data_IF_405214212913
#
_entry.id   IF_405214212913
#
_cell.length_a   1.000
_cell.length_b   1.000
_cell.length_c   1.000
_cell.angle_alpha   90.00
_cell.angle_beta   90.00
_cell.angle_gamma   90.00
#
_symmetry.space_group_name_H-M   'P 1'
#
loop_
_entity.id
_entity.type
_entity.pdbx_description
1 polymer ?
#
# COMPACT_ATOMS: atom_id res chain seq x y z
N UNK A 1 -3.41 -14.01 -22.09
CA UNK A 1 -3.40 -12.20 -22.32
C UNK A 1 -5.06 -11.94 -21.72
N UNK A 2 -5.02 -10.82 -21.13
CA UNK A 2 -6.43 -10.25 -20.47
C UNK A 2 -7.13 -10.32 -19.21
N UNK A 3 -6.13 -10.60 -18.05
CA UNK A 3 -6.65 -10.73 -16.83
C UNK A 3 -5.92 -9.40 -15.84
N UNK A 4 -6.11 -8.29 -15.35
CA UNK A 4 -4.92 -7.39 -15.08
C UNK A 4 -5.45 -6.33 -14.00
N UNK A 5 -4.70 -6.01 -12.80
CA UNK A 5 -5.02 -4.98 -11.63
C UNK A 5 -6.37 -4.98 -11.51
N UNK A 6 -6.94 -4.13 -10.80
CA UNK A 6 -6.80 -2.64 -10.23
C UNK A 6 -7.98 -2.41 -9.25
N UNK A 7 -7.05 -1.94 -7.67
CA UNK A 7 -8.21 -1.05 -6.78
C UNK A 7 -7.83 -0.29 -5.56
N UNK A 8 -7.63 1.10 -5.50
CA UNK A 8 -7.22 2.19 -4.46
C UNK A 8 -8.29 3.10 -4.45
N UNK A 9 -8.98 2.96 -4.61
CA UNK A 9 -10.17 4.72 -4.05
C UNK A 9 -10.11 5.11 -2.87
N UNK A 10 -10.04 3.99 -2.15
CA UNK A 10 -9.56 4.11 -0.56
C UNK A 10 -8.32 4.72 -0.55
N UNK A 11 -7.91 6.14 -1.21
CA UNK A 11 -6.88 6.47 -1.60
C UNK A 11 -6.62 7.10 -3.37
N UNK A 12 -7.87 6.80 -4.36
CA UNK A 12 -7.77 6.94 -5.64
C UNK A 12 -7.38 6.15 -6.10
N UNK A 13 -8.03 5.76 -7.65
CA UNK A 13 -7.51 4.98 -8.47
C UNK A 13 -7.77 3.21 -8.82
N UNK A 14 -8.36 3.04 -9.95
CA UNK A 14 -7.49 1.86 -10.40
C UNK A 14 -8.89 0.79 -10.79
N UNK A 15 -9.42 0.71 -11.73
CA UNK A 15 -9.82 -1.03 -12.60
C UNK A 15 -10.84 -0.48 -14.45
N UNK A 16 -10.55 -1.78 -15.34
CA UNK A 16 -9.22 -2.59 -15.59
C UNK A 16 -9.80 -3.45 -17.14
N UNK A 17 -8.84 -4.19 -18.14
CA UNK A 17 -8.69 -4.06 -19.45
C UNK A 17 -8.02 -5.05 -20.16
N UNK A 18 -7.95 -5.31 -20.90
CA UNK A 18 -7.52 -6.32 -21.88
C UNK A 18 -7.44 -6.49 -23.66
N UNK A 19 -5.81 -6.19 -23.56
CA UNK A 19 -4.75 -6.13 -24.74
C UNK A 19 -4.95 -7.29 -26.04
N UNK A 20 -4.44 -7.04 -27.31
CA UNK A 20 -4.68 -7.91 -28.15
C UNK A 20 -3.32 -7.90 -29.25
N UNK A 21 -2.53 -9.39 -29.43
CA UNK A 21 -2.09 -9.35 -30.33
C UNK A 21 -1.86 -8.86 -31.69
N UNK A 22 -0.70 -8.35 -32.80
CA UNK A 22 -0.48 -8.80 -33.96
C UNK A 22 1.48 -8.60 -34.12
N UNK A 23 1.51 -9.80 -35.37
CA UNK A 23 2.78 -10.48 -35.52
C UNK A 23 3.01 -9.74 -36.90
N UNK A 24 4.61 -9.61 -36.92
CA UNK A 24 5.28 -9.26 -38.37
C UNK A 24 6.43 -10.53 -38.50
N UNK A 25 6.25 -11.68 -39.24
CA UNK A 25 6.17 -12.36 -40.19
C UNK A 25 8.30 -12.15 -40.10
N UNK A 26 8.80 -13.79 -40.41
CA UNK A 26 9.82 -14.33 -40.89
C UNK A 26 11.05 -13.39 -41.68
N UNK A 27 12.00 -13.08 -42.13
CA UNK A 27 12.89 -13.73 -42.92
C UNK A 27 14.42 -14.28 -42.20
N UNK A 28 14.33 -15.33 -42.80
CA UNK A 28 15.90 -16.18 -42.82
C UNK A 28 17.08 -16.26 -43.44
N UNK A 29 17.78 -16.47 -43.20
CA UNK A 29 19.70 -17.06 -44.00
C UNK A 29 20.00 -16.16 -43.82
N UNK A 30 21.77 -15.77 -43.84
CA UNK A 30 22.49 -16.61 -43.66
C UNK A 30 24.03 -16.73 -42.98
N UNK A 31 24.48 -18.01 -43.39
CA UNK A 31 26.16 -18.12 -42.68
C UNK A 31 27.30 -17.11 -43.61
N UNK A 32 28.56 -16.85 -43.37
CA UNK A 32 29.66 -17.57 -42.46
C UNK A 32 30.92 -16.90 -41.95
N UNK A 33 31.50 -17.37 -41.84
CA UNK A 33 33.22 -17.41 -41.70
C UNK A 33 33.65 -16.53 -40.47
N UNK A 34 34.97 -17.21 -40.13
CA UNK A 34 36.30 -17.06 -39.79
C UNK A 34 36.77 -16.47 -38.18
N UNK A 35 37.58 -17.03 -37.53
CA UNK A 35 37.99 -16.96 -36.55
C UNK A 35 39.37 -15.72 -36.98
N UNK A 36 39.36 -15.03 -35.50
CA UNK A 36 40.80 -14.91 -35.00
C UNK A 36 41.11 -14.69 -33.44
N UNK A 37 42.03 -15.38 -32.96
CA UNK A 37 41.93 -15.28 -31.29
C UNK A 37 42.43 -14.15 -30.77
N UNK A 38 41.76 -13.67 -29.68
CA UNK A 38 42.01 -12.74 -28.90
C UNK A 38 41.26 -12.43 -27.36
N UNK A 39 42.81 -13.30 -26.80
CA UNK A 39 42.51 -13.43 -25.13
C UNK A 39 42.38 -12.25 -24.64
N UNK A 40 41.43 -11.29 -24.64
CA UNK A 40 41.42 -10.09 -23.90
C UNK A 40 40.47 -10.33 -22.69
N UNK A 41 41.13 -10.26 -21.70
CA UNK A 41 39.81 -10.46 -20.41
C UNK A 41 39.07 -8.86 -20.36
N UNK A 42 38.05 -9.48 -20.38
CA UNK A 42 36.60 -7.94 -20.45
C UNK A 42 36.14 -7.80 -19.16
N UNK A 43 37.09 -7.11 -18.51
CA UNK A 43 36.65 -6.43 -16.93
C UNK A 43 35.52 -6.09 -16.99
N UNK A 44 34.42 -6.96 -16.45
CA UNK A 44 32.71 -6.24 -16.43
C UNK A 44 33.45 -4.83 -15.69
N UNK A 45 32.20 -3.87 -16.86
CA UNK A 45 32.46 -2.79 -16.17
C UNK A 45 31.39 -1.90 -15.15
N UNK A 46 31.66 -2.97 -14.00
CA UNK A 46 30.81 -2.56 -12.69
C UNK A 46 31.07 -0.90 -12.35
N UNK A 47 30.49 -0.16 -11.83
CA UNK A 47 30.69 0.75 -10.69
C UNK A 47 31.61 0.34 -9.61
N UNK A 48 31.75 1.42 -8.85
CA UNK A 48 32.12 0.99 -7.61
C UNK A 48 31.65 0.44 -6.30
N UNK A 49 30.59 0.41 -6.86
CA UNK A 49 29.42 -0.11 -5.82
C UNK A 49 28.95 -1.88 -6.37
N UNK A 50 29.60 -2.00 -7.40
CA UNK A 50 29.71 -3.44 -8.08
C UNK A 50 28.12 -3.48 -9.10
N UNK A 51 27.82 -2.51 -9.62
CA UNK A 51 26.44 -2.20 -10.69
C UNK A 51 26.78 -2.30 -12.17
N UNK A 52 26.16 -3.45 -12.78
CA UNK A 52 26.23 -3.66 -13.87
C UNK A 52 25.74 -2.39 -14.49
N UNK A 53 26.02 -1.87 -15.37
CA UNK A 53 25.61 -0.37 -16.17
C UNK A 53 25.57 -0.24 -17.50
N UNK A 54 25.62 -1.67 -18.11
CA UNK A 54 25.09 -2.04 -19.38
C UNK A 54 23.85 -2.21 -19.92
N UNK A 55 23.60 -3.29 -18.66
CA UNK A 55 22.10 -4.29 -18.79
C UNK A 55 20.53 -3.14 -18.05
N UNK A 56 20.42 -2.13 -18.09
CA UNK A 56 19.73 -1.63 -17.02
C UNK A 56 19.27 -0.59 -17.47
N UNK A 57 17.67 -0.31 -18.09
CA UNK A 57 16.95 -0.09 -17.72
C UNK A 57 16.16 0.21 -16.41
N UNK A 58 16.69 1.51 -15.75
CA UNK A 58 16.29 2.23 -14.69
C UNK A 58 16.36 3.12 -14.81
N UNK A 59 14.94 3.93 -15.09
CA UNK A 59 15.17 5.25 -15.15
C UNK A 59 15.57 6.01 -13.61
N UNK A 60 16.67 6.13 -13.33
CA UNK A 60 17.23 6.14 -11.43
C UNK A 60 17.64 7.59 -11.44
N UNK A 61 16.59 8.54 -12.00
CA UNK A 61 16.98 9.78 -11.57
C UNK A 61 16.93 10.29 -10.15
N UNK A 62 17.50 11.20 -9.96
CA UNK A 62 18.00 11.77 -9.07
C UNK A 62 17.05 12.80 -8.80
N UNK A 63 15.99 13.16 -7.72
CA UNK A 63 15.61 14.61 -7.54
C UNK A 63 15.54 15.13 -6.07
N UNK A 64 16.01 16.62 -5.89
CA UNK A 64 16.69 17.67 -4.90
C UNK A 64 14.78 17.89 -4.31
N UNK A 65 14.68 17.63 -3.81
CA UNK A 65 13.02 18.19 -3.19
C UNK A 65 13.23 19.76 -2.53
N UNK A 66 13.77 21.11 -3.28
CA UNK A 66 13.50 21.88 -2.89
C UNK A 66 12.43 22.41 -2.57
N UNK A 67 11.66 23.18 -1.57
CA UNK A 67 10.45 23.86 -0.96
C UNK A 67 9.25 24.52 -1.93
N UNK A 68 9.94 25.12 -2.62
CA UNK A 68 9.71 26.26 -3.48
C UNK A 68 9.55 25.90 -5.09
N UNK A 69 9.86 24.82 -5.37
CA UNK A 69 9.37 24.27 -6.66
C UNK A 69 7.93 23.57 -7.01
N UNK A 70 7.35 23.26 -6.21
CA UNK A 70 6.26 23.04 -6.64
C UNK A 70 4.61 23.61 -6.67
N UNK A 71 3.74 22.87 -7.90
CA UNK A 71 2.63 23.61 -8.11
C UNK A 71 1.92 24.51 -7.10
N UNK A 72 0.97 25.05 -7.27
CA UNK A 72 0.21 26.26 -6.52
C UNK A 72 -1.31 26.31 -6.87
N UNK A 73 -2.13 24.78 -7.29
CA UNK A 73 -3.35 25.00 -7.94
C UNK A 73 -4.26 25.89 -7.25
N UNK A 74 -5.15 26.57 -7.29
CA UNK A 74 -6.37 27.37 -6.72
C UNK A 74 -7.79 26.02 -6.82
N UNK A 75 -9.17 26.82 -5.73
CA UNK A 75 -9.96 26.25 -5.54
C UNK A 75 -10.48 25.47 -4.61
N UNK A 76 -11.45 24.74 -4.27
CA UNK A 76 -11.57 23.61 -3.22
C UNK A 76 -10.44 22.47 -3.02
N UNK A 77 -10.41 21.94 -1.80
CA UNK A 77 -9.11 20.97 -1.72
C UNK A 77 -10.19 19.96 -0.21
N UNK A 78 -10.32 19.13 -1.03
CA UNK A 78 -10.57 17.77 0.07
C UNK A 78 -9.55 17.38 0.43
N UNK A 79 -9.23 16.89 1.89
CA UNK A 79 -7.89 16.53 2.58
C UNK A 79 -8.18 14.96 2.91
N UNK A 80 -7.60 14.24 2.14
CA UNK A 80 -7.67 12.97 2.45
C UNK A 80 -6.60 12.12 3.39
N UNK A 81 -6.46 11.95 4.51
CA UNK A 81 -5.47 10.88 5.41
C UNK A 81 -4.69 9.69 5.08
N UNK A 82 -4.00 9.43 4.82
CA UNK A 82 -3.24 7.97 4.84
C UNK A 82 -2.71 7.90 5.57
N UNK A 83 -3.30 6.02 6.37
CA UNK A 83 -2.35 5.84 7.60
C UNK A 83 -2.28 4.42 8.00
N UNK A 84 -0.72 3.50 7.23
CA UNK A 84 -0.19 2.52 7.86
C UNK A 84 -0.33 2.55 9.29
N UNK A 85 -0.99 1.41 10.07
CA UNK A 85 -0.85 1.15 10.98
C UNK A 85 0.25 0.00 11.34
N UNK A 86 1.00 -0.25 12.00
CA UNK A 86 2.02 -1.37 12.91
C UNK A 86 0.60 -1.82 13.64
N UNK A 87 -0.17 -2.79 13.48
CA UNK A 87 -0.98 -3.08 14.45
C UNK A 87 -0.82 -4.63 14.25
N UNK A 88 0.18 -5.81 14.82
CA UNK A 88 0.19 -7.06 15.15
C UNK A 88 -0.98 -7.58 15.22
N UNK A 89 -0.75 -9.29 14.84
CA UNK A 89 -2.41 -10.22 14.99
C UNK A 89 -2.75 -9.82 16.25
N UNK A 90 -3.71 -9.50 16.59
CA UNK A 90 -4.36 -9.05 18.13
C UNK A 90 -4.34 -7.82 18.93
N UNK A 91 -3.56 -7.26 18.19
CA UNK A 91 -3.23 -6.13 18.89
C UNK A 91 -4.02 -4.70 18.80
N UNK A 92 -4.69 -4.37 19.94
CA UNK A 92 -5.43 -3.42 19.79
C UNK A 92 -4.51 -1.49 19.60
N UNK A 93 -3.15 -1.69 19.74
CA UNK A 93 -2.34 -0.45 19.65
C UNK A 93 -1.76 -0.68 18.36
N UNK A 94 -2.10 0.68 17.67
CA UNK A 94 -1.68 0.77 15.90
C UNK A 94 -0.96 2.19 15.83
N UNK A 95 0.52 2.03 15.61
CA UNK A 95 1.45 2.66 15.67
C UNK A 95 1.37 3.19 13.99
N UNK A 96 1.77 4.61 13.92
CA UNK A 96 1.64 5.23 12.60
C UNK A 96 2.63 4.93 12.00
N UNK A 97 2.95 4.40 10.81
CA UNK A 97 4.24 3.99 10.18
C UNK A 97 4.38 4.34 8.98
N UNK A 98 3.04 4.45 8.16
CA UNK A 98 3.37 5.37 7.44
C UNK A 98 2.27 6.28 7.03
N UNK A 99 2.97 7.88 6.81
CA UNK A 99 1.50 9.09 6.91
C UNK A 99 1.66 9.52 5.57
N UNK A 100 0.38 9.75 4.79
CA UNK A 100 0.67 10.92 3.88
C UNK A 100 -0.57 10.95 3.76
N UNK A 101 -0.68 12.89 3.32
CA UNK A 101 -1.99 13.67 3.00
C UNK A 101 -1.79 13.81 1.57
N UNK A 102 -2.90 13.30 1.35
CA UNK A 102 -3.70 13.53 -0.07
C UNK A 102 -4.54 14.69 -0.18
N UNK A 103 -4.10 15.55 -0.76
CA UNK A 103 -4.93 17.02 -1.28
C UNK A 103 -5.36 17.16 -2.45
N UNK A 104 -6.55 16.85 -3.25
CA UNK A 104 -7.23 16.94 -4.35
C UNK A 104 -7.88 18.32 -4.49
N UNK A 105 -7.26 19.25 -5.06
CA UNK A 105 -7.70 20.47 -5.75
C UNK A 105 -8.64 20.30 -6.64
N UNK A 106 -9.65 19.93 -6.18
CA UNK A 106 -10.80 19.48 -7.27
C UNK A 106 -11.07 19.88 -8.18
N UNK A 107 -11.14 21.66 -8.12
CA UNK A 107 -11.25 22.38 -9.46
C UNK A 107 -10.22 23.21 -10.47
N UNK A 108 -8.84 22.55 -10.10
CA UNK A 108 -7.69 22.71 -10.75
C UNK A 108 -7.81 21.21 -11.43
N UNK A 109 -8.18 20.25 -10.99
CA UNK A 109 -8.00 18.74 -11.67
C UNK A 109 -6.36 18.46 -11.36
N UNK A 110 -6.14 18.82 -10.13
CA UNK A 110 -4.78 18.48 -9.44
C UNK A 110 -4.45 17.55 -8.22
N UNK A 111 -3.10 16.82 -7.78
CA UNK A 111 -3.22 16.01 -6.61
C UNK A 111 -2.07 16.33 -5.88
N UNK A 112 -1.88 16.48 -4.67
CA UNK A 112 -0.95 16.70 -3.99
C UNK A 112 -0.63 15.63 -3.05
N UNK A 113 0.49 14.80 -3.17
CA UNK A 113 0.76 13.93 -2.23
C UNK A 113 1.89 14.68 -0.79
N UNK A 114 1.88 14.75 0.23
CA UNK A 114 2.28 15.26 1.21
C UNK A 114 2.85 13.91 1.99
N UNK A 115 4.12 13.36 2.15
CA UNK A 115 4.30 12.59 3.31
C UNK A 115 5.63 12.70 4.11
N UNK A 116 4.85 12.09 5.39
CA UNK A 116 5.52 12.14 6.78
C UNK A 116 6.33 11.39 7.42
N UNK A 117 7.83 11.50 7.94
CA UNK A 117 8.37 10.15 8.51
C UNK A 117 7.63 9.88 9.53
N UNK A 118 7.74 9.03 9.94
CA UNK A 118 7.23 8.08 11.48
C UNK A 118 7.74 8.78 12.60
N UNK A 119 8.86 9.25 12.25
CA UNK A 119 10.01 9.88 13.06
C UNK A 119 10.18 11.32 13.49
N UNK A 120 8.94 12.08 12.92
CA UNK A 120 8.77 13.51 12.45
C UNK A 120 7.73 13.58 14.37
N UNK A 121 8.80 14.46 15.16
CA UNK A 121 8.57 14.82 16.56
C UNK A 121 7.17 15.49 16.46
N UNK A 122 6.41 14.93 17.23
CA UNK A 122 5.43 15.67 18.12
C UNK A 122 4.66 14.86 19.27
N UNK A 123 4.11 16.08 19.99
CA UNK A 123 3.90 15.46 21.31
C UNK A 123 2.90 14.25 21.56
N UNK A 124 3.71 13.34 21.83
CA UNK A 124 2.83 11.92 21.89
C UNK A 124 2.22 11.35 23.48
N UNK A 125 3.04 12.65 24.80
CA UNK A 125 2.23 12.78 25.62
C UNK A 125 3.11 11.90 27.04
N UNK A 126 4.49 11.26 26.45
CA UNK A 126 5.74 10.92 26.82
C UNK A 126 6.86 12.11 26.97
N UNK A 127 7.35 11.37 29.15
CA UNK A 127 8.63 12.36 29.11
C UNK A 127 9.66 12.35 28.12
N UNK A 128 9.80 14.09 27.52
CA UNK A 128 10.77 14.35 26.29
C UNK A 128 12.49 13.25 26.26
N UNK A 129 12.75 12.82 27.45
CA UNK A 129 13.80 11.97 27.72
C UNK A 129 13.64 10.63 27.22
N UNK A 130 12.60 10.32 27.09
CA UNK A 130 12.48 8.32 26.29
C UNK A 130 12.47 8.68 24.75
N UNK A 131 12.83 10.40 24.12
CA UNK A 131 12.92 10.06 22.74
C UNK A 131 11.23 9.49 21.58
N UNK A 132 10.51 9.08 22.78
CA UNK A 132 9.22 8.91 22.16
C UNK A 132 7.68 9.83 21.37
N UNK A 133 7.94 11.17 22.05
CA UNK A 133 7.81 12.23 21.63
C UNK A 133 7.70 12.25 19.88
N UNK A 134 6.81 10.90 19.13
CA UNK A 134 7.13 11.20 17.83
C UNK A 134 5.44 10.51 16.85
N UNK A 135 5.35 11.39 15.98
CA UNK A 135 4.21 11.41 15.29
C UNK A 135 3.84 9.55 15.10
N UNK A 136 4.46 8.78 14.79
CA UNK A 136 4.36 7.24 14.86
C UNK A 136 3.60 6.79 16.35
N UNK A 137 3.45 7.35 17.17
CA UNK A 137 2.99 7.30 18.79
C UNK A 137 1.82 7.82 18.88
N UNK A 138 1.78 8.70 18.40
CA UNK A 138 0.23 10.05 18.35
C UNK A 138 -0.71 9.44 18.40
N UNK A 139 -0.92 8.81 17.03
CA UNK A 139 -1.76 7.79 16.99
C UNK A 139 -2.61 6.79 18.00
N UNK A 140 -0.97 6.00 18.73
CA UNK A 140 -1.20 4.59 19.83
C UNK A 140 -1.56 5.57 21.05
N UNK A 141 -0.82 6.51 21.38
CA UNK A 141 -0.92 7.23 22.87
C UNK A 141 -2.38 8.04 22.86
N UNK A 142 -2.28 8.77 22.25
CA UNK A 142 -3.79 9.72 21.82
C UNK A 142 -4.70 9.74 21.37
N UNK A 143 -4.63 8.78 20.32
CA UNK A 143 -6.04 7.98 19.40
C UNK A 143 -6.02 9.25 18.33
N UNK A 144 -6.96 8.59 17.52
CA UNK A 144 -6.92 9.36 15.80
C UNK A 144 -7.22 10.32 15.74
N UNK A 145 -7.67 11.53 16.72
CA UNK A 145 -8.04 12.68 16.32
C UNK A 145 -7.18 13.68 17.05
N UNK A 146 -6.10 12.91 17.96
CA UNK A 146 -5.19 13.86 18.24
C UNK A 146 -3.69 14.01 17.38
N UNK A 147 -4.05 12.72 16.55
CA UNK A 147 -3.36 12.30 15.53
C UNK A 147 -3.52 13.09 14.20
N UNK A 148 -4.78 13.21 13.55
CA UNK A 148 -5.29 14.12 12.60
C UNK A 148 -4.63 15.61 12.79
N UNK A 149 -5.41 16.07 14.08
CA UNK A 149 -4.55 17.64 14.62
C UNK A 149 -2.62 18.17 14.15
N UNK A 150 -2.17 16.68 14.71
CA UNK A 150 -0.90 17.02 14.22
C UNK A 150 -0.53 16.97 12.47
N UNK A 151 -0.84 16.21 12.08
CA UNK A 151 -0.73 15.94 10.58
C UNK A 151 -1.56 17.47 10.07
N UNK A 152 -2.61 18.32 10.37
CA UNK A 152 -3.29 19.51 10.07
C UNK A 152 -1.78 20.65 10.54
N UNK A 153 -0.80 20.11 11.78
CA UNK A 153 -0.22 21.28 11.83
C UNK A 153 1.28 21.10 10.77
N UNK A 154 1.88 19.62 10.53
CA UNK A 154 2.88 19.67 10.29
C UNK A 154 2.80 20.08 8.50
N UNK A 155 1.55 19.63 8.38
CA UNK A 155 1.37 19.52 6.97
C UNK A 155 0.98 21.45 6.46
N UNK A 156 0.68 22.08 7.52
CA UNK A 156 0.00 23.58 7.07
C UNK A 156 -1.12 23.41 6.36
N UNK A 157 -2.43 22.22 6.90
CA UNK A 157 -3.32 22.05 6.49
C UNK A 157 -4.45 22.46 7.55
N UNK A 158 -5.72 23.38 7.37
CA UNK A 158 -6.88 23.27 8.34
C UNK A 158 -7.28 22.14 8.88
N UNK A 159 -8.03 21.35 7.97
CA UNK A 159 -8.23 20.08 8.55
C UNK A 159 -8.10 18.47 7.32
N UNK A 160 -8.47 17.98 7.82
CA UNK A 160 -8.70 16.52 7.31
C UNK A 160 -10.07 16.55 7.02
N UNK A 161 -10.54 15.83 5.62
CA UNK A 161 -11.77 16.02 5.79
C UNK A 161 -12.20 14.71 5.43
N UNK A 162 -11.50 13.35 5.13
CA UNK A 162 -11.67 12.05 5.24
C UNK A 162 -10.46 11.40 5.47
N UNK A 163 -10.52 10.11 6.23
CA UNK A 163 -8.59 9.22 6.20
C UNK A 163 -9.25 8.18 6.56
N UNK A 164 -8.28 6.92 6.35
CA UNK A 164 -8.15 5.62 5.36
C UNK A 164 -7.13 5.24 6.53
N UNK A 165 -7.39 4.47 7.20
CA UNK A 165 -6.23 3.61 7.96
C UNK A 165 -6.56 2.29 7.47
N UNK A 166 -5.28 1.54 7.59
CA UNK A 166 -5.12 -0.15 7.28
C UNK A 166 -3.54 -0.43 7.83
N UNK A 167 -3.76 -1.93 8.28
CA UNK A 167 -2.40 -2.54 8.65
C UNK A 167 -2.09 -3.32 7.51
N UNK A 168 -0.97 -4.40 7.76
CA UNK A 168 -0.40 -5.21 6.84
C UNK A 168 -0.91 -6.19 5.92
N UNK A 169 -2.27 -6.82 6.54
CA UNK A 169 -2.91 -7.91 5.65
C UNK A 169 -4.15 -7.01 4.70
N UNK A 170 -4.52 -6.39 5.09
CA UNK A 170 -5.18 -4.91 4.35
C UNK A 170 -4.42 -4.37 3.24
N UNK A 171 -2.92 -3.92 3.51
CA UNK A 171 -2.18 -3.49 2.33
C UNK A 171 -1.46 -4.44 1.57
N UNK A 172 -1.59 -5.92 1.74
CA UNK A 172 -1.86 -6.83 1.14
C UNK A 172 -3.02 -7.19 -0.19
N UNK A 173 -3.85 -7.29 0.85
CA UNK A 173 -5.47 -7.27 -0.19
C UNK A 173 -5.32 -6.02 -0.99
N UNK A 174 -5.07 -4.99 -0.50
CA UNK A 174 -5.36 -3.25 -1.80
C UNK A 174 -4.08 -4.11 -2.78
N UNK A 175 -2.56 -4.36 -2.10
CA UNK A 175 -1.84 -4.57 -3.33
C UNK A 175 -2.21 -5.87 -4.35
N UNK A 176 -2.88 -6.59 -4.13
CA UNK A 176 -3.42 -7.67 -4.89
C UNK A 176 -4.30 -6.96 -5.82
N UNK A 177 -5.34 -6.26 -5.00
CA UNK A 177 -6.22 -5.89 -5.77
C UNK A 177 -5.34 -4.61 -7.18
N UNK A 178 -4.59 -4.05 -6.40
CA UNK A 178 -3.73 -3.11 -7.92
C UNK A 178 -3.42 -4.01 -9.26
N UNK A 179 -3.34 -5.72 -8.78
CA UNK A 179 -2.66 -5.90 -9.66
C UNK A 179 -1.13 -6.59 -9.14
N UNK A 180 -0.44 -6.23 -8.02
CA UNK A 180 0.70 -7.08 -7.90
C UNK A 180 0.24 -8.37 -7.17
N UNK A 181 -0.97 -9.16 -7.52
CA UNK A 181 -1.36 -10.15 -6.59
C UNK A 181 0.10 -11.52 -6.84
N UNK A 182 1.13 -11.72 -7.90
CA UNK A 182 1.76 -12.15 -7.58
C UNK A 182 3.18 -11.58 -6.90
N UNK A 183 2.82 -10.59 -6.46
CA UNK A 183 4.16 -10.16 -5.55
C UNK A 183 3.98 -9.17 -4.33
N UNK A 184 2.60 -8.90 -3.54
CA UNK A 184 2.64 -8.08 -2.96
C UNK A 184 3.45 -8.02 -1.67
N UNK A 185 3.47 -9.41 -1.18
CA UNK A 185 4.24 -9.33 -0.33
C UNK A 185 5.74 -8.71 -0.12
N UNK A 186 6.27 -8.42 -1.43
CA UNK A 186 7.42 -8.47 -1.79
C UNK A 186 7.48 -6.54 -2.51
N UNK A 187 6.26 -6.13 -2.81
CA UNK A 187 5.75 -4.84 -2.87
C UNK A 187 6.11 -4.05 -1.62
N UNK A 188 4.91 -4.72 -0.55
CA UNK A 188 4.90 -4.50 0.75
C UNK A 188 6.36 -4.28 1.33
N UNK A 189 7.32 -5.20 0.65
CA UNK A 189 8.65 -5.65 1.41
C UNK A 189 9.29 -4.35 1.35
N UNK A 190 9.63 -4.17 -0.11
CA UNK A 190 10.24 -2.66 -0.61
C UNK A 190 9.66 -1.90 -0.30
N UNK A 191 8.20 -1.18 -0.11
CA UNK A 191 7.66 -0.11 0.74
C UNK A 191 7.90 0.43 1.87
N UNK A 192 8.28 -1.04 2.85
CA UNK A 192 8.50 -0.97 4.21
C UNK A 192 10.46 -0.72 4.71
N UNK A 193 10.96 -0.65 3.88
CA UNK A 193 12.64 -1.18 3.24
C UNK A 193 13.20 0.74 4.29
N UNK A 194 14.03 0.24 5.23
CA UNK A 194 14.55 1.53 5.43
C UNK A 194 15.94 1.29 5.27
N UNK A 195 16.37 0.59 6.33
CA UNK A 195 18.33 0.05 6.30
C UNK A 195 18.53 0.08 5.49
N UNK A 196 17.83 -0.39 4.20
CA UNK A 196 18.56 -0.44 2.58
C UNK A 196 19.13 0.84 1.74
N UNK A 197 18.40 1.85 2.26
CA UNK A 197 18.23 3.42 1.58
C UNK A 197 19.42 3.93 2.68
N UNK A 198 20.35 4.69 1.79
CA UNK A 198 21.54 5.56 2.38
C UNK A 198 20.43 7.33 2.87
N UNK A 199 19.46 7.87 2.42
CA UNK A 199 18.51 8.75 2.91
C UNK A 199 17.39 8.05 4.22
N UNK A 200 17.57 6.80 4.86
CA UNK A 200 16.63 6.16 5.88
C UNK A 200 15.40 6.09 5.34
N UNK A 201 14.51 7.00 6.58
CA UNK A 201 12.91 7.31 6.62
C UNK A 201 12.75 7.82 5.16
N UNK A 202 13.34 9.13 5.16
CA UNK A 202 12.78 10.17 3.81
C UNK A 202 13.00 9.38 2.72
N UNK A 203 13.53 8.54 2.46
CA UNK A 203 13.73 7.53 1.11
C UNK A 203 12.23 6.61 1.36
N UNK A 204 12.33 5.95 2.31
CA UNK A 204 10.61 5.01 2.47
C UNK A 204 9.95 5.96 2.52
N UNK A 205 9.51 7.17 3.03
CA UNK A 205 8.54 7.53 2.83
C UNK A 205 8.08 8.33 1.51
N UNK A 206 9.12 8.96 1.06
CA UNK A 206 9.00 9.41 -0.84
C UNK A 206 8.83 8.23 -1.16
N UNK A 207 9.15 7.24 -1.11
CA UNK A 207 9.04 5.68 -2.09
C UNK A 207 7.52 5.21 -2.02
N UNK A 208 7.06 5.69 -0.95
CA UNK A 208 5.45 5.24 -0.38
C UNK A 208 4.37 6.10 -0.98
N UNK A 209 5.34 7.48 -1.32
CA UNK A 209 4.51 8.58 -1.60
C UNK A 209 4.44 8.57 -3.84
N UNK A 210 5.97 8.10 -3.92
CA UNK A 210 5.91 7.84 -5.62
C UNK A 210 4.71 6.76 -5.89
N UNK A 211 4.81 5.62 -5.26
CA UNK A 211 3.89 4.39 -5.39
C UNK A 211 2.93 4.56 -5.22
N UNK A 212 2.28 5.72 -4.62
CA UNK A 212 0.63 6.05 -4.68
C UNK A 212 0.95 7.00 -6.02
N UNK A 213 1.78 7.69 -6.32
CA UNK A 213 1.34 8.92 -7.42
C UNK A 213 1.42 7.83 -8.71
N UNK A 214 2.01 6.84 -9.21
CA UNK A 214 2.23 6.07 -10.00
C UNK A 214 1.02 5.11 -10.11
N UNK A 215 0.86 4.29 -9.25
CA UNK A 215 -0.53 3.84 -8.45
C UNK A 215 -1.83 4.60 -9.53
N UNK A 216 -1.98 5.96 -8.88
CA UNK A 216 -2.81 7.38 -9.41
C UNK A 216 -2.77 7.11 -10.61
N UNK A 217 -1.60 7.65 -11.48
CA UNK A 217 -1.37 7.97 -13.08
C UNK A 217 -1.67 6.77 -13.89
N UNK A 218 -1.29 5.55 -13.74
CA UNK A 218 -1.34 4.35 -14.37
C UNK A 218 -3.16 3.87 -14.91
N UNK A 219 -4.07 4.46 -14.18
CA UNK A 219 -5.35 3.84 -14.38
C UNK A 219 -6.49 4.61 -13.45
N UNK A 220 -6.04 5.99 -13.20
CA UNK A 220 -6.81 7.27 -13.01
C UNK A 220 -8.64 6.78 -14.34
N UNK A 221 -7.78 6.96 -15.52
CA UNK A 221 -8.96 6.64 -16.75
C UNK A 221 -9.78 5.44 -17.21
N UNK A 222 -9.69 4.47 -15.72
CA UNK A 222 -10.40 2.87 -15.77
C UNK A 222 -10.89 3.19 -14.22
N UNK A 223 -11.23 4.35 -14.23
CA UNK A 223 -11.95 4.11 -12.70
C UNK A 223 -13.52 4.29 -13.17
N UNK A 224 -14.23 4.66 -13.70
CA UNK A 224 -15.95 4.88 -14.16
C UNK A 224 -16.08 3.43 -14.65
N UNK A 225 -15.77 2.30 -15.14
CA UNK A 225 -15.70 1.17 -15.99
C UNK A 225 -16.51 0.33 -14.53
N UNK A 226 -17.50 -0.52 -14.17
CA UNK A 226 -18.03 -1.51 -13.78
C UNK A 226 -17.11 -2.29 -12.27
N UNK A 227 -16.01 -2.49 -12.96
CA UNK A 227 -14.63 -3.52 -12.56
C UNK A 227 -13.90 -2.41 -11.67
N UNK A 228 -13.98 -0.77 -11.98
CA UNK A 228 -13.54 0.15 -11.44
C UNK A 228 -14.56 0.66 -10.48
N UNK A 229 -15.62 0.52 -10.56
CA UNK A 229 -16.87 0.73 -9.19
C UNK A 229 -16.75 -0.48 -8.09
N UNK A 230 -16.23 -2.26 -8.47
CA UNK A 230 -16.30 -2.84 -7.82
C UNK A 230 -14.95 -3.26 -7.27
N UNK A 231 -14.07 -2.65 -7.78
CA UNK A 231 -12.58 -2.37 -7.15
C UNK A 231 -13.35 -1.37 -5.86
N UNK A 232 -13.44 -0.23 -6.18
CA UNK A 232 -13.47 0.93 -5.45
C UNK A 232 -14.27 -0.02 -4.09
N UNK A 233 -15.59 -0.38 -4.59
CA UNK A 233 -16.53 -0.82 -3.40
C UNK A 233 -15.56 -2.13 -2.37
N UNK A 234 -14.50 -2.77 -2.93
CA UNK A 234 -13.32 -4.10 -2.32
C UNK A 234 -12.52 -3.47 -1.38
N UNK A 235 -11.83 -2.06 -2.26
CA UNK A 235 -11.40 -1.31 -1.17
C UNK A 235 -12.09 -0.63 -0.39
N UNK A 236 -13.31 -0.17 -0.15
CA UNK A 236 -13.87 0.30 1.08
C UNK A 236 -13.93 -0.95 2.07
N UNK A 237 -14.38 -1.96 2.07
CA UNK A 237 -14.63 -3.02 2.56
C UNK A 237 -13.12 -3.68 3.30
N UNK A 238 -12.32 -3.42 2.72
CA UNK A 238 -11.21 -3.64 3.35
C UNK A 238 -10.27 -2.78 4.38
N UNK A 239 -10.46 -1.25 4.08
CA UNK A 239 -9.83 -0.46 5.17
C UNK A 239 -10.86 -0.40 6.60
N UNK A 240 -10.41 0.46 7.46
CA UNK A 240 -10.68 1.62 8.27
C UNK A 240 -11.05 3.25 7.89
N UNK A 241 -11.85 3.71 7.42
CA UNK A 241 -12.28 5.48 6.82
C UNK A 241 -13.58 5.82 7.67
N UNK A 242 -13.90 6.81 7.00
CA UNK A 242 -15.43 7.89 7.25
C UNK A 242 -15.22 8.56 5.90
N UNK A 243 -14.67 7.52 4.42
CA UNK A 243 -15.27 8.15 3.17
C UNK A 243 -16.36 6.85 3.09
N UNK A 244 -17.03 7.39 2.11
CA UNK A 244 -18.46 6.68 1.33
C UNK A 244 -18.15 6.47 -0.14
N UNK A 245 -19.01 5.64 -1.01
CA UNK A 245 -18.44 4.81 -2.15
C UNK A 245 -18.98 6.61 -3.32
N UNK A 246 -19.61 7.20 -2.57
CA UNK A 246 -20.40 8.74 -3.48
C UNK A 246 -19.16 9.52 -2.95
N UNK A 247 -18.82 9.82 -1.93
CA UNK A 247 -17.72 10.88 -1.52
C UNK A 247 -16.67 10.27 -2.26
N UNK A 248 -16.15 9.18 -2.64
CA UNK A 248 -15.16 8.93 -3.44
C UNK A 248 -15.07 9.13 -5.20
N UNK A 249 -16.47 8.70 -5.81
CA UNK A 249 -16.54 8.66 -6.87
C UNK A 249 -17.10 10.41 -6.88
N UNK A 250 -17.74 11.14 -6.52
CA UNK A 250 -17.52 12.86 -6.50
C UNK A 250 -16.07 13.54 -6.17
N UNK A 251 -15.12 12.70 -6.02
CA UNK A 251 -13.74 13.03 -6.05
C UNK A 251 -13.02 12.81 -7.25
N UNK A 252 -13.62 11.85 -7.84
CA UNK A 252 -12.65 11.06 -9.08
C UNK A 252 -13.87 12.22 -10.04
N UNK A 253 -15.00 12.85 -10.15
CA UNK A 253 -15.39 12.76 -10.98
C UNK A 253 -15.43 14.58 -11.11
N UNK A 254 -15.11 15.21 -9.98
CA UNK A 254 -14.63 16.32 -10.26
C UNK A 254 -12.95 16.68 -10.59
N UNK A 255 -12.56 15.62 -10.38
CA UNK A 255 -10.89 15.55 -11.02
C UNK A 255 -10.89 15.17 -12.61
N UNK A 256 -11.81 14.37 -13.34
CA UNK A 256 -12.08 14.03 -14.40
C UNK A 256 -12.04 15.38 -15.35
N UNK A 257 -13.44 15.99 -15.04
CA UNK A 257 -14.09 17.39 -15.46
C UNK A 257 -13.34 17.85 -15.55
N UNK A 258 -11.74 18.44 -14.86
CA UNK A 258 -11.39 19.64 -14.63
C UNK A 258 -9.70 19.02 -14.96
N UNK A 259 -9.35 18.02 -16.09
CA UNK A 259 -8.51 17.42 -17.19
C UNK A 259 -7.55 16.64 -16.09
N UNK A 260 -8.03 16.36 -14.66
CA UNK A 260 -6.74 14.95 -14.11
C UNK A 260 -6.76 13.70 -15.12
N UNK A 261 -6.00 13.06 -15.49
CA UNK A 261 -5.94 11.91 -16.50
C UNK A 261 -4.28 11.02 -16.05
N UNK A 262 -4.40 10.06 -16.38
CA UNK A 262 -3.49 9.00 -16.52
C UNK A 262 -2.14 10.02 -17.42
N UNK A 263 -2.50 10.43 -18.67
CA UNK A 263 -1.75 10.94 -19.93
C UNK A 263 -0.78 12.29 -18.85
N UNK A 264 -1.27 12.76 -18.30
CA UNK A 264 -0.37 14.10 -17.08
C UNK A 264 -0.09 13.76 -16.10
N UNK A 265 1.55 13.31 -15.99
CA UNK A 265 1.78 13.06 -14.94
C UNK A 265 2.03 14.76 -13.72
N UNK A 266 1.94 16.02 -14.80
CA UNK A 266 2.38 16.72 -14.19
C UNK A 266 1.33 17.59 -12.99
N UNK A 267 -0.07 17.29 -13.13
CA UNK A 267 -0.54 17.55 -12.35
C UNK A 267 -0.93 16.41 -11.02
N UNK A 268 -0.20 16.07 -10.76
CA UNK A 268 0.31 14.95 -9.41
C UNK A 268 1.68 15.18 -8.97
N UNK A 269 2.23 15.39 -7.87
CA UNK A 269 3.60 15.28 -7.71
C UNK A 269 3.36 14.95 -5.93
N UNK A 270 4.49 14.72 -4.92
CA UNK A 270 4.97 14.36 -3.99
C UNK A 270 5.79 15.11 -3.57
N UNK A 271 5.85 15.44 -2.02
CA UNK A 271 5.86 15.90 -1.13
C UNK A 271 6.54 15.58 0.05
N UNK A 272 7.84 15.91 0.57
CA UNK A 272 8.34 15.73 2.44
C UNK A 272 7.71 17.08 3.24
N UNK A 273 7.38 16.75 4.14
CA UNK A 273 7.40 17.40 5.47
C UNK A 273 7.76 16.76 6.51
N UNK A 274 8.65 17.14 7.23
CA UNK A 274 8.62 18.63 7.29
C UNK A 274 9.70 18.85 6.57
N UNK A 275 9.79 20.15 5.86
CA UNK A 275 10.47 19.70 4.37
C UNK A 275 12.63 20.07 4.65
N UNK A 276 12.79 18.83 3.86
CA UNK A 276 14.60 18.71 4.06
C UNK A 276 14.64 19.18 2.65
N UNK A 277 16.16 19.46 2.65
CA UNK A 277 17.40 19.33 0.89
C UNK A 277 17.52 17.97 1.26
N UNK A 278 17.06 16.78 0.82
CA UNK A 278 17.94 15.54 1.05
C UNK A 278 17.93 15.15 -0.69
N UNK A 279 18.91 14.51 -1.42
CA UNK A 279 18.73 13.67 -2.38
C UNK A 279 18.35 12.71 -2.66
N UNK A 280 17.23 12.37 -3.51
CA UNK A 280 16.20 10.94 -2.91
C UNK A 280 16.28 10.49 -4.73
N UNK A 281 16.38 8.86 -4.47
CA UNK A 281 16.17 8.44 -5.60
C UNK A 281 14.79 8.44 -6.27
N UNK A 282 14.52 8.09 -7.15
CA UNK A 282 13.27 8.02 -7.71
C UNK A 282 12.85 6.76 -8.68
N UNK A 283 12.51 5.96 -7.91
CA UNK A 283 12.41 4.22 -8.64
C UNK A 283 10.69 4.39 -9.59
N UNK A 284 10.90 2.90 -10.54
CA UNK A 284 9.69 2.80 -11.11
C UNK A 284 9.44 1.67 -10.13
N UNK A 285 7.79 1.88 -9.80
CA UNK A 285 7.28 0.73 -9.32
C UNK A 285 6.28 0.02 -10.48
N UNK A 286 6.65 -0.79 -11.16
CA UNK A 286 5.79 -1.84 -12.17
C UNK A 286 6.15 -2.81 -11.19
N UNK A 287 5.42 -3.97 -11.44
CA UNK A 287 5.36 -5.78 -10.99
C UNK A 287 6.87 -5.76 -11.22
N UNK A 288 7.30 -5.60 -12.28
CA UNK A 288 8.92 -6.37 -13.07
C UNK A 288 10.06 -5.87 -12.10
N UNK A 289 10.21 -3.93 -11.85
CA UNK A 289 11.06 -3.63 -11.53
C UNK A 289 10.86 -3.68 -9.71
N UNK A 290 9.85 -3.56 -8.99
CA UNK A 290 9.37 -4.46 -7.63
C UNK A 290 10.25 -5.60 -7.20
N UNK A 291 10.57 -6.78 -8.46
CA UNK A 291 11.28 -8.15 -7.90
C UNK A 291 12.36 -7.41 -7.88
N UNK A 292 13.01 -6.45 -8.53
CA UNK A 292 14.73 -6.28 -8.95
C UNK A 292 15.05 -5.49 -7.44
N UNK A 293 14.39 -4.61 -7.03
CA UNK A 293 14.46 -3.87 -6.09
C UNK A 293 14.44 -4.87 -4.70
N UNK A 294 13.42 -5.44 -4.81
CA UNK A 294 13.31 -6.10 -3.54
C UNK A 294 14.28 -7.58 -3.11
N UNK A 295 15.35 -7.88 -4.48
CA UNK A 295 16.83 -8.76 -5.09
C UNK A 295 17.51 -7.32 -4.38
N UNK A 296 17.70 -6.57 -5.15
CA UNK A 296 18.86 -5.62 -4.26
C UNK A 296 18.67 -4.74 -2.59
N UNK A 297 17.41 -4.84 -2.13
CA UNK A 297 17.68 -4.63 -0.81
C UNK A 297 17.58 -5.80 -0.44
N UNK A 298 17.78 -7.19 -0.51
CA UNK A 298 17.57 -8.21 0.01
C UNK A 298 19.42 -8.63 0.36
N UNK A 299 20.03 -8.07 -0.97
CA UNK A 299 21.71 -8.37 -0.81
C UNK A 299 22.30 -7.43 0.05
N UNK A 300 22.06 -6.13 -0.28
CA UNK A 300 22.36 -4.58 0.88
C UNK A 300 22.23 -5.12 2.29
N UNK A 301 20.83 -6.15 2.78
CA UNK A 301 20.81 -6.35 4.33
C UNK A 301 21.61 -7.16 4.59
N UNK A 302 21.28 -8.39 3.81
CA UNK A 302 22.89 -9.85 3.80
C UNK A 302 24.16 -9.06 4.13
N UNK A 303 24.99 -7.95 3.35
CA UNK A 303 26.16 -7.45 3.54
C UNK A 303 26.07 -6.66 4.31
N UNK A 304 25.43 -5.81 4.80
CA UNK A 304 24.84 -5.09 6.40
C UNK A 304 25.20 -6.60 7.76
N UNK A 305 24.41 -7.39 7.51
CA UNK A 305 24.41 -8.16 8.47
C UNK A 305 22.92 -8.49 9.41
N UNK A 306 22.65 -7.52 8.79
CA UNK A 306 21.10 -7.25 9.53
C UNK A 306 19.70 -8.49 9.10
N UNK A 307 20.05 -9.33 8.94
CA UNK A 307 19.22 -10.07 9.21
C UNK A 307 18.28 -10.28 10.11
N UNK A 308 17.23 -9.69 10.14
CA UNK A 308 16.43 -8.91 11.14
C UNK A 308 15.48 -10.67 11.25
N UNK A 309 15.41 -11.37 12.36
CA UNK A 309 14.85 -12.73 12.76
C UNK A 309 14.29 -12.70 11.87
N UNK A 310 13.45 -13.45 10.87
CA UNK A 310 12.58 -14.09 9.89
C UNK A 310 11.51 -14.29 10.80
N UNK A 311 10.69 -13.39 10.62
CA UNK A 311 8.54 -13.76 11.34
C UNK A 311 9.00 -14.70 9.94
N UNK A 312 8.86 -15.80 10.36
CA UNK A 312 8.88 -16.65 9.16
C UNK A 312 7.10 -16.75 8.65
N UNK A 313 6.76 -16.69 7.62
CA UNK A 313 5.51 -16.42 7.27
C UNK A 313 4.37 -18.05 8.05
N UNK A 314 5.30 -18.84 8.35
CA UNK A 314 4.66 -20.33 8.76
C UNK A 314 4.20 -19.85 10.29
N UNK A 315 5.40 -19.13 11.03
CA UNK A 315 4.78 -18.34 12.59
C UNK A 315 3.53 -17.41 12.16
N UNK A 316 3.40 -17.02 11.29
CA UNK A 316 2.01 -15.90 11.10
C UNK A 316 0.83 -16.81 10.95
N UNK A 317 1.26 -18.13 10.11
CA UNK A 317 -0.11 -18.60 9.67
C UNK A 317 -0.85 -19.74 10.83
N UNK A 318 1.03 -20.21 11.62
CA UNK A 318 0.53 -21.30 12.79
C UNK A 318 0.07 -20.49 13.99
N UNK A 319 -0.20 -19.19 14.06
CA UNK A 319 -0.68 -18.18 15.20
C UNK A 319 -1.97 -18.06 15.06
N UNK A 320 -2.20 -17.54 13.53
CA UNK A 320 -3.24 -17.36 12.96
C UNK A 320 -4.81 -18.66 13.42
N UNK A 321 -3.53 -19.52 13.17
CA UNK A 321 -4.33 -21.41 13.32
C UNK A 321 -4.98 -21.38 14.92
N UNK A 322 -4.15 -21.24 15.10
CA UNK A 322 -4.51 -21.20 16.76
C UNK A 322 -5.45 -20.47 17.50
N UNK A 323 -5.45 -19.06 17.12
CA UNK A 323 -6.26 -18.52 17.44
C UNK A 323 -7.85 -19.01 16.85
N UNK A 324 -8.29 -19.44 16.13
CA UNK A 324 -9.28 -20.14 15.24
C UNK A 324 -9.62 -21.00 15.51
N UNK A 325 -8.93 -21.67 16.57
CA UNK A 325 -9.08 -23.51 16.84
C UNK A 325 -9.25 -22.99 18.28
N UNK A 326 -9.08 -21.77 18.88
CA UNK A 326 -9.57 -21.63 20.07
C UNK A 326 -10.64 -21.28 19.92
N UNK A 327 -11.30 -20.54 19.28
CA UNK A 327 -12.48 -19.83 19.30
C UNK A 327 -13.31 -20.57 18.99
N UNK A 328 -12.77 -22.26 18.01
CA UNK A 328 -13.99 -22.52 17.66
C UNK A 328 -14.20 -23.91 19.31
N UNK A 329 -13.45 -24.19 19.61
CA UNK A 329 -13.56 -25.16 20.89
C UNK A 329 -14.61 -23.84 22.33
N UNK A 330 -14.24 -22.66 22.01
CA UNK A 330 -15.35 -21.93 22.93
C UNK A 330 -16.55 -21.63 22.14
N UNK A 331 -16.88 -21.89 20.91
CA UNK A 331 -18.27 -21.54 20.15
C UNK A 331 -19.16 -21.92 20.73
N UNK A 332 -19.29 -23.17 20.79
CA UNK A 332 -20.76 -23.88 21.46
C UNK A 332 -21.01 -22.90 22.85
N UNK A 333 -19.90 -23.08 24.08
CA UNK A 333 -20.56 -22.30 24.94
C UNK A 333 -20.63 -20.96 25.35
N UNK A 334 -19.64 -20.03 24.67
CA UNK A 334 -19.34 -18.15 25.02
C UNK A 334 -19.29 -17.70 23.63
N UNK A 335 -20.74 -17.38 22.97
CA UNK A 335 -20.13 -16.61 21.80
C UNK A 335 -19.26 -14.95 22.31
N UNK A 336 -19.53 -14.96 23.34
CA UNK A 336 -18.56 -13.79 23.65
C UNK A 336 -17.04 -13.81 24.01
N UNK A 337 -16.78 -14.75 24.12
CA UNK A 337 -15.57 -15.56 24.27
C UNK A 337 -14.91 -15.17 22.74
N UNK A 338 -15.99 -16.00 21.55
CA UNK A 338 -15.22 -15.87 20.58
C UNK A 338 -15.07 -14.64 19.59
N UNK A 339 -16.29 -14.06 19.89
CA UNK A 339 -16.33 -12.82 19.81
C UNK A 339 -15.02 -11.96 19.90
N UNK A 340 -14.33 -11.88 21.39
CA UNK A 340 -13.59 -11.44 21.62
C UNK A 340 -12.38 -11.83 21.33
N UNK A 341 -12.22 -12.82 20.67
CA UNK A 341 -10.72 -13.52 20.33
C UNK A 341 -11.19 -13.56 18.76
N UNK A 342 -11.72 -13.51 17.91
CA UNK A 342 -11.93 -13.15 16.26
C UNK A 342 -12.18 -12.18 15.76
N UNK A 343 -12.74 -11.05 16.63
CA UNK A 343 -13.37 -9.78 16.12
C UNK A 343 -11.69 -8.85 15.65
N UNK A 344 -10.89 -9.26 16.39
CA UNK A 344 -9.39 -7.99 15.97
C UNK A 344 -8.84 -8.48 14.87
N UNK A 345 -8.68 -9.96 14.75
CA UNK A 345 -8.03 -10.50 13.28
C UNK A 345 -9.25 -10.55 12.28
N UNK A 346 -10.25 -10.68 12.60
CA UNK A 346 -11.49 -10.42 11.61
C UNK A 346 -10.80 -8.64 10.95
N UNK A 347 -11.36 -7.39 11.67
CA UNK A 347 -10.81 -6.31 11.26
C UNK A 347 -9.25 -6.07 10.61
N UNK A 348 -8.51 -6.83 11.04
CA UNK A 348 -7.50 -6.97 10.57
C UNK A 348 -7.10 -7.43 9.04
N UNK A 349 -8.45 -8.46 8.56
CA UNK A 349 -8.34 -9.36 7.67
C UNK A 349 -7.43 -10.38 7.69
N UNK A 350 -6.77 -11.04 8.79
CA UNK A 350 -5.73 -11.64 9.29
C UNK A 350 -5.30 -12.89 8.01
N UNK A 351 -6.58 -13.35 7.26
CA UNK A 351 -6.34 -14.44 6.33
C UNK A 351 -5.19 -13.94 5.24
N UNK A 352 -5.01 -12.71 4.94
CA UNK A 352 -4.72 -12.03 3.88
C UNK A 352 -3.15 -11.82 3.95
N UNK A 353 -2.48 -12.34 5.06
CA UNK A 353 -1.03 -12.81 4.86
C UNK A 353 -1.01 -13.76 4.79
N UNK A 354 -2.17 -14.87 4.52
CA UNK A 354 -1.01 -16.40 4.32
C UNK A 354 -1.40 -16.58 2.76
N UNK A 355 -0.37 -16.97 2.03
CA UNK A 355 0.32 -17.03 0.91
C UNK A 355 -0.70 -17.72 -0.07
N UNK A 356 -0.90 -19.13 0.66
CA UNK A 356 -2.15 -19.94 -0.30
C UNK A 356 -3.53 -19.47 0.14
N UNK A 357 -3.55 -19.72 -1.62
CA UNK A 357 -5.56 -18.61 -1.34
C UNK A 357 -6.39 -19.70 -1.09
N UNK A 358 -6.41 -20.90 -0.94
CA UNK A 358 -7.15 -22.04 -0.44
C UNK A 358 -7.16 -22.24 1.04
N UNK A 359 -6.34 -22.66 2.03
CA UNK A 359 -5.81 -22.09 3.11
C UNK A 359 -6.17 -20.10 3.56
N UNK A 360 -6.20 -19.46 2.82
CA UNK A 360 -6.47 -18.07 3.18
C UNK A 360 -8.24 -18.22 2.95
N UNK A 361 -9.04 -18.48 2.54
CA UNK A 361 -10.34 -18.47 1.64
C UNK A 361 -10.76 -19.46 3.31
N UNK A 362 -10.25 -21.01 3.48
CA UNK A 362 -11.17 -21.13 4.82
C UNK A 362 -10.69 -20.81 6.15
N UNK A 363 -9.64 -19.94 5.96
CA UNK A 363 -9.42 -19.12 7.46
C UNK A 363 -10.28 -17.85 7.60
N UNK A 364 -10.48 -17.66 6.33
CA UNK A 364 -11.30 -16.19 5.87
C UNK A 364 -13.18 -16.94 6.28
N UNK A 365 -13.43 -17.78 5.99
CA UNK A 365 -14.41 -18.55 5.77
C UNK A 365 -15.09 -19.15 7.33
N UNK A 366 -13.86 -19.54 7.87
CA UNK A 366 -14.13 -20.40 9.32
C UNK A 366 -14.27 -19.11 10.28
N UNK A 367 -13.50 -18.22 10.72
CA UNK A 367 -13.30 -17.29 10.85
C UNK A 367 -14.57 -16.37 11.39
N UNK A 368 -15.33 -16.00 9.84
CA UNK A 368 -16.45 -15.33 9.30
C UNK A 368 -17.71 -15.90 10.00
N UNK A 369 -17.97 -17.41 9.89
CA UNK A 369 -18.90 -18.07 10.29
C UNK A 369 -18.79 -18.10 11.22
N UNK A 370 -17.98 -18.31 12.56
CA UNK A 370 -18.14 -18.54 14.17
C UNK A 370 -18.42 -17.01 14.22
N UNK A 371 -18.34 -15.96 13.87
CA UNK A 371 -18.65 -14.44 13.77
C UNK A 371 -20.09 -14.24 13.90
N UNK A 372 -20.35 -14.22 12.78
CA UNK A 372 -21.79 -14.46 12.25
C UNK A 372 -23.03 -15.01 13.45
N UNK A 373 -22.37 -16.01 13.52
CA UNK A 373 -23.12 -17.37 14.36
C UNK A 373 -23.18 -16.65 16.06
N UNK A 374 -21.61 -15.95 16.58
CA UNK A 374 -21.86 -15.60 17.56
C UNK A 374 -22.19 -14.10 17.99
N UNK A 375 -22.33 -13.32 17.10
CA UNK A 375 -23.07 -12.31 16.99
C UNK A 375 -24.96 -12.28 16.88
N UNK A 376 -24.89 -13.11 16.29
CA UNK A 376 -26.52 -13.84 15.97
C UNK A 376 -26.69 -13.96 17.71
N UNK A 377 -26.01 -14.61 18.07
CA UNK A 377 -26.49 -15.40 19.32
C UNK A 377 -26.47 -14.34 20.49
N UNK A 378 -25.74 -12.93 20.58
CA UNK A 378 -25.73 -11.98 21.44
C UNK A 378 -26.54 -10.89 20.53
N UNK A 379 -27.59 -11.82 20.27
CA UNK A 379 -28.41 -10.39 19.11
C UNK A 379 -28.10 -9.17 18.64
N UNK A 380 -26.76 -8.95 18.11
CA UNK A 380 -26.01 -8.20 17.31
C UNK A 380 -26.19 -8.44 15.74
N UNK A 381 -27.78 -8.62 15.20
CA UNK A 381 -27.90 -8.67 14.56
C UNK A 381 -26.61 -7.80 12.71
N UNK A 382 -26.71 -6.76 13.14
CA UNK A 382 -26.08 -5.86 12.43
C UNK A 382 -24.77 -5.64 12.24
N UNK A 383 -24.17 -6.66 13.34
CA UNK A 383 -22.52 -7.02 12.94
C UNK A 383 -22.37 -8.77 12.23
N UNK A 384 -23.52 -9.01 12.13
CA UNK A 384 -23.50 -10.35 11.77
C UNK A 384 -23.90 -10.10 10.13
N UNK A 385 -24.26 -9.24 9.59
CA UNK A 385 -24.79 -8.62 8.08
C UNK A 385 -23.80 -7.85 7.73
N UNK A 386 -22.92 -7.36 8.46
CA UNK A 386 -21.83 -6.69 8.09
C UNK A 386 -20.49 -8.15 7.47
N UNK A 387 -20.34 -8.79 8.11
CA UNK A 387 -20.04 -9.98 7.53
C UNK A 387 -20.36 -10.86 6.05
N UNK A 388 -21.33 -10.87 6.56
CA UNK A 388 -22.41 -11.90 5.61
C UNK A 388 -22.49 -10.88 4.15
N UNK A 389 -22.41 -9.60 3.94
CA UNK A 389 -22.22 -8.45 3.14
C UNK A 389 -20.69 -8.75 2.53
N UNK A 390 -19.74 -8.06 3.64
CA UNK A 390 -18.57 -8.56 3.29
C UNK A 390 -18.08 -10.03 2.49
N UNK A 391 -18.99 -11.23 3.01
CA UNK A 391 -18.37 -12.36 2.11
C UNK A 391 -18.86 -12.47 0.91
N UNK A 392 -20.20 -11.39 0.59
CA UNK A 392 -20.96 -11.62 -0.68
C UNK A 392 -19.72 -10.92 -1.77
N UNK A 393 -19.84 -10.21 -1.12
CA UNK A 393 -18.48 -8.79 -1.62
C UNK A 393 -17.07 -9.41 -2.33
N UNK A 394 -16.45 -10.40 -1.55
CA UNK A 394 -15.18 -10.68 -1.63
C UNK A 394 -15.72 -12.28 -2.51
N UNK A 395 -16.20 -12.76 -2.21
CA UNK A 395 -16.72 -13.86 -3.74
C UNK A 395 -16.92 -13.10 -4.82
N UNK A 396 -17.41 -11.82 -4.75
CA UNK A 396 -17.85 -11.49 -6.43
C UNK A 396 -16.56 -11.15 -6.80
N UNK A 397 -15.83 -10.20 -6.22
CA UNK A 397 -14.37 -9.71 -6.04
C UNK A 397 -13.12 -11.05 -6.62
N UNK A 398 -13.50 -12.26 -6.10
CA UNK A 398 -13.09 -13.18 -6.57
C UNK A 398 -13.54 -14.17 -7.82
N UNK A 399 -14.53 -14.29 -7.87
CA UNK A 399 -15.58 -14.58 -8.93
C UNK A 399 -15.07 -14.14 -10.58
N UNK A 400 -15.20 -12.64 -10.23
CA UNK A 400 -14.60 -11.22 -11.66
C UNK A 400 -13.32 -11.64 -11.68
N UNK A 401 -12.64 -12.51 -11.40
CA UNK A 401 -10.57 -12.88 -11.41
C UNK A 401 -10.78 -14.22 -12.36
#
# INVERSE_FOLDING_TARGET
>A
MRIFMLAVICLVVISCSKGTDQAPADVNNGADTTAVAGRSKASARTNIDGIDTVTFHVTDSTVTLRATGFPQPTGRVVNVMVTGVDSRLGDPMGHADANHLIRFFVDSGCVEIISIPRDTYFDAGFDDTTNLNKLTNVRANRGRTSYLKAICEIAGVPRIDYWVEFGFSQAIGLLELMGYKENASSTLRVLRSRQAYSSGDFQRVYNQGQFMRQVMLRAFDNTDDFVGELGLRAALALVETNMTYDACEKILDDLRSHGFSSEDPTRIWVRLKPSLITKLKVYSFDSANVTEINKQISQKIGRMGLDSIPINQETYERRLAKLIDKAALDSARSPASVIRLLRRPYEQRAWLQVPDLSKRKAYRDRMCSMLIVSYRRVKNHDAAHRIEDYISLDNKVNASK
#
